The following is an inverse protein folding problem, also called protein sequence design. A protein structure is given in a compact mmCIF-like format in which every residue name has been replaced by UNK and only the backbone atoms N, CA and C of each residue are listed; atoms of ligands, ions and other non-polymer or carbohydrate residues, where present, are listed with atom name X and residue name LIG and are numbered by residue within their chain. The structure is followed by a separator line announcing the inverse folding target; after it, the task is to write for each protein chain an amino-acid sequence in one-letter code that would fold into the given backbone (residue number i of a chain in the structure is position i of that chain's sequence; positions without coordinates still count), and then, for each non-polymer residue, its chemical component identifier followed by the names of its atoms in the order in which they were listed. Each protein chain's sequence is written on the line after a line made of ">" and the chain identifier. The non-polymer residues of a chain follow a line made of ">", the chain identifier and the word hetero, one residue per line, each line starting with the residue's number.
data_IF_866116027540
#
_entry.id   IF_866116027540
#
_cell.length_a   1.000
_cell.length_b   1.000
_cell.length_c   1.000
_cell.angle_alpha   90.00
_cell.angle_beta   90.00
_cell.angle_gamma   90.00
#
_symmetry.space_group_name_H-M   'P 1'
#
loop_
_entity.id
_entity.type
_entity.pdbx_description
1 polymer ?
#
# COMPACT_ATOMS: atom_id res chain seq x y z
N UNK A 1 19.32 -84.74 -4.27
CA UNK A 1 19.41 -84.25 -3.33
C UNK A 1 18.56 -82.52 -3.47
N UNK A 2 17.88 -82.42 -2.82
CA UNK A 2 17.16 -82.29 -1.32
C UNK A 2 18.26 -81.20 -0.69
N UNK A 3 17.28 -80.13 -0.47
CA UNK A 3 17.65 -79.98 1.11
C UNK A 3 16.48 -78.60 0.97
N UNK A 4 16.39 -79.03 2.44
CA UNK A 4 14.74 -77.97 2.64
C UNK A 4 15.72 -76.34 3.97
N UNK A 5 14.67 -75.30 3.65
CA UNK A 5 14.42 -74.92 4.87
C UNK A 5 15.14 -73.93 5.48
N UNK A 6 14.37 -72.64 6.02
CA UNK A 6 14.40 -71.55 7.35
C UNK A 6 14.33 -70.26 7.23
N UNK A 7 12.76 -69.60 7.12
CA UNK A 7 12.38 -68.61 8.39
C UNK A 7 12.78 -67.48 8.85
N UNK A 8 12.73 -66.78 8.53
CA UNK A 8 12.41 -65.48 9.67
C UNK A 8 11.19 -64.70 8.97
N UNK A 9 9.85 -65.14 9.74
CA UNK A 9 9.03 -63.96 9.79
C UNK A 9 9.10 -63.20 10.96
N UNK A 10 9.91 -62.05 10.86
CA UNK A 10 9.99 -61.30 11.83
C UNK A 10 8.54 -60.43 11.98
N UNK A 11 8.10 -60.56 12.47
CA UNK A 11 6.38 -60.35 13.00
C UNK A 11 6.80 -59.05 13.22
N UNK A 12 6.82 -57.82 13.14
CA UNK A 12 6.73 -56.07 13.78
C UNK A 12 5.43 -56.31 14.61
N UNK A 13 6.28 -56.29 16.11
CA UNK A 13 5.31 -56.14 16.93
C UNK A 13 4.89 -55.11 17.34
N UNK A 14 3.71 -54.69 16.58
CA UNK A 14 3.12 -53.62 16.66
C UNK A 14 2.89 -53.02 17.92
N UNK A 15 3.72 -52.25 18.57
CA UNK A 15 3.84 -51.74 20.16
C UNK A 15 2.22 -51.17 20.25
N UNK A 16 1.28 -51.49 20.50
CA UNK A 16 0.12 -50.92 21.19
C UNK A 16 0.40 -50.36 22.56
N UNK A 17 0.77 -49.35 22.36
CA UNK A 17 0.52 -48.64 23.65
C UNK A 17 -0.50 -49.06 24.02
N UNK A 18 -0.64 -49.16 25.66
CA UNK A 18 -2.33 -49.42 26.11
C UNK A 18 -2.43 -47.85 25.84
N UNK A 19 -3.77 -47.89 25.80
CA UNK A 19 -5.27 -47.09 25.61
C UNK A 19 -4.83 -45.88 26.66
N UNK A 20 -3.94 -46.22 28.47
CA UNK A 20 -3.72 -45.14 29.40
C UNK A 20 -2.57 -44.41 28.91
N UNK A 21 -1.97 -44.75 27.96
CA UNK A 21 -0.68 -43.95 27.15
C UNK A 21 -0.84 -42.88 26.33
N UNK A 22 -1.93 -43.47 25.37
CA UNK A 22 -2.53 -41.77 24.64
C UNK A 22 -3.36 -41.30 24.79
N UNK A 23 -4.49 -41.47 26.34
CA UNK A 23 -4.91 -40.56 26.99
C UNK A 23 -4.24 -39.59 27.29
N UNK A 24 -3.07 -40.45 28.31
CA UNK A 24 -1.80 -39.35 28.92
C UNK A 24 -1.63 -38.38 27.98
N UNK A 25 -1.17 -38.82 27.01
CA UNK A 25 -0.76 -37.78 25.88
C UNK A 25 -1.60 -37.11 25.43
N UNK A 26 -2.70 -37.44 25.00
CA UNK A 26 -3.55 -36.26 24.79
C UNK A 26 -4.41 -35.66 26.03
N UNK A 27 -3.99 -35.71 27.17
CA UNK A 27 -3.96 -34.61 28.52
C UNK A 27 -2.90 -33.72 28.13
N UNK A 28 -1.78 -34.49 28.21
CA UNK A 28 -0.21 -33.35 28.08
C UNK A 28 -0.57 -32.28 26.91
N UNK A 29 -0.95 -33.12 25.50
CA UNK A 29 -1.19 -32.23 24.55
C UNK A 29 -2.42 -30.85 24.74
N UNK A 30 -3.44 -31.10 25.73
CA UNK A 30 -4.48 -30.29 26.01
C UNK A 30 -3.92 -29.52 26.38
N UNK A 31 -3.00 -29.48 27.63
CA UNK A 31 -2.41 -28.72 28.31
C UNK A 31 -1.56 -27.59 28.12
N UNK A 32 -0.77 -28.16 27.05
CA UNK A 32 0.00 -27.27 26.14
C UNK A 32 -0.99 -26.56 24.97
N UNK A 33 -2.22 -26.82 24.87
CA UNK A 33 -3.14 -26.11 23.97
C UNK A 33 -3.33 -24.74 24.75
N UNK A 34 -4.03 -25.39 25.59
CA UNK A 34 -4.59 -24.35 26.79
C UNK A 34 -3.75 -23.36 26.93
N UNK A 35 -2.62 -23.84 27.09
CA UNK A 35 -1.17 -22.51 27.41
C UNK A 35 -0.83 -21.51 26.21
N UNK A 36 -1.22 -21.90 24.99
CA UNK A 36 -0.69 -21.55 23.72
C UNK A 36 -2.04 -20.33 23.98
N UNK A 37 -2.90 -21.24 23.85
CA UNK A 37 -4.34 -20.15 23.72
C UNK A 37 -4.32 -19.09 24.81
N UNK A 38 -3.84 -19.22 26.56
CA UNK A 38 -3.21 -18.01 27.09
C UNK A 38 -2.76 -17.23 26.52
N UNK A 39 -1.74 -17.71 26.08
CA UNK A 39 -0.34 -16.60 25.60
C UNK A 39 -1.29 -15.44 24.32
N UNK A 40 -1.66 -16.86 23.24
CA UNK A 40 -2.40 -15.68 22.09
C UNK A 40 -3.53 -15.11 22.92
N UNK A 41 -4.62 -15.07 23.56
CA UNK A 41 -5.16 -13.96 24.58
C UNK A 41 -4.24 -13.12 24.88
N UNK A 42 -3.48 -12.93 25.61
CA UNK A 42 -2.51 -12.00 26.21
C UNK A 42 -2.08 -10.99 24.82
N UNK A 43 -1.80 -11.81 23.97
CA UNK A 43 -1.16 -11.11 22.66
C UNK A 43 -2.60 -9.85 21.86
N UNK A 44 -3.10 -10.53 21.86
CA UNK A 44 -4.72 -9.80 21.70
C UNK A 44 -4.92 -8.93 21.91
N UNK A 45 -4.93 -9.26 23.60
CA UNK A 45 -5.33 -8.21 24.20
C UNK A 45 -4.36 -7.05 24.38
N UNK A 46 -3.24 -7.18 23.86
CA UNK A 46 -1.73 -5.88 24.13
C UNK A 46 -2.11 -5.67 22.26
N UNK A 47 -2.68 -6.04 21.53
CA UNK A 47 -2.84 -5.54 20.17
C UNK A 47 -3.71 -4.80 20.22
N UNK A 48 -4.91 -5.13 20.50
CA UNK A 48 -6.15 -4.38 20.71
C UNK A 48 -6.32 -2.90 21.39
N UNK A 49 -5.35 -2.68 22.52
CA UNK A 49 -5.05 -1.97 23.17
C UNK A 49 -3.72 -0.69 22.36
N UNK A 50 -3.05 -1.61 21.43
CA UNK A 50 -2.13 -0.70 20.46
C UNK A 50 -3.00 -0.13 19.60
N UNK A 51 -3.86 -0.73 19.08
CA UNK A 51 -5.10 -0.35 17.77
C UNK A 51 -5.79 1.02 18.44
N UNK A 52 -6.28 0.52 19.81
CA UNK A 52 -6.58 1.79 20.34
C UNK A 52 -6.22 2.71 20.52
N UNK A 53 -5.03 2.75 20.91
CA UNK A 53 -4.20 4.05 21.10
C UNK A 53 -3.82 4.48 19.36
N UNK A 54 -3.61 4.08 18.39
CA UNK A 54 -3.59 4.16 17.64
C UNK A 54 -4.54 5.28 17.19
N UNK A 55 -5.74 4.62 17.33
CA UNK A 55 -7.15 5.12 16.64
C UNK A 55 -7.33 6.09 17.19
N UNK A 56 -7.39 6.82 18.56
CA UNK A 56 -6.95 7.89 19.32
C UNK A 56 -6.29 8.65 18.94
N UNK A 57 -4.89 8.28 18.70
CA UNK A 57 -3.99 9.08 18.04
C UNK A 57 -4.34 9.63 16.36
N UNK A 58 -4.80 8.97 15.54
CA UNK A 58 -5.10 9.43 14.24
C UNK A 58 -6.30 10.10 14.17
N UNK A 59 -7.64 10.15 15.43
CA UNK A 59 -8.75 11.18 15.64
C UNK A 59 -8.11 12.00 15.77
N UNK A 60 -6.94 12.49 16.67
CA UNK A 60 -6.42 14.06 17.39
C UNK A 60 -5.89 14.33 15.90
N UNK A 61 -5.33 13.92 15.53
CA UNK A 61 -4.93 14.52 13.72
C UNK A 61 -5.67 14.87 12.96
N UNK A 62 -6.68 13.63 12.80
CA UNK A 62 -7.81 14.55 11.70
C UNK A 62 -8.28 15.94 12.34
N UNK A 63 -8.23 16.02 13.72
CA UNK A 63 -9.09 16.66 14.21
C UNK A 63 -8.27 18.39 14.01
N UNK A 64 -6.94 18.14 14.02
CA UNK A 64 -5.90 19.36 13.85
C UNK A 64 -5.92 19.30 12.58
N UNK A 65 -5.93 18.68 11.51
CA UNK A 65 -5.55 19.20 10.33
C UNK A 65 -6.96 19.30 9.53
N UNK A 66 -8.41 19.29 9.58
CA UNK A 66 -9.71 19.44 9.61
C UNK A 66 -9.42 21.15 10.46
N UNK A 67 -8.99 21.12 11.18
CA UNK A 67 -9.37 22.67 12.24
C UNK A 67 -8.32 23.31 11.01
N UNK A 68 -7.07 23.37 11.04
CA UNK A 68 -6.46 23.39 9.67
C UNK A 68 -6.68 24.11 8.14
N UNK A 69 -7.35 23.30 8.09
CA UNK A 69 -7.58 23.31 6.21
C UNK A 69 -8.72 23.97 6.71
N UNK A 70 -9.61 24.28 7.42
CA UNK A 70 -10.70 24.98 7.89
C UNK A 70 -10.31 26.52 7.75
N UNK A 71 -9.31 27.15 8.52
CA UNK A 71 -8.57 27.98 8.87
C UNK A 71 -7.95 28.69 7.63
N UNK A 72 -7.11 27.57 6.30
CA UNK A 72 -6.76 27.90 5.35
C UNK A 72 -7.67 28.24 3.96
N UNK A 73 -8.69 27.86 4.23
CA UNK A 73 -10.03 27.73 3.44
C UNK A 73 -10.69 29.12 3.68
N UNK A 74 -10.74 29.32 4.79
CA UNK A 74 -11.15 30.76 5.11
C UNK A 74 -10.57 32.28 5.24
N UNK A 75 -8.87 31.82 5.15
CA UNK A 75 -8.04 32.87 4.82
C UNK A 75 -7.92 32.85 2.87
N UNK A 76 -7.92 31.73 2.08
CA UNK A 76 -7.86 31.63 0.90
C UNK A 76 -9.63 32.29 0.46
N UNK A 77 -10.33 32.25 0.61
CA UNK A 77 -11.59 32.98 0.30
C UNK A 77 -11.60 34.56 0.98
N UNK A 78 -11.01 35.00 1.73
CA UNK A 78 -11.37 36.26 1.93
C UNK A 78 -10.35 36.78 1.02
N UNK A 79 -9.04 35.94 0.65
CA UNK A 79 -7.54 36.80 -0.21
C UNK A 79 -8.67 36.78 -1.76
N UNK A 80 -9.13 35.86 -2.20
CA UNK A 80 -10.05 35.80 -3.49
C UNK A 80 -10.60 36.96 -3.41
N UNK A 81 -11.98 37.06 -2.03
CA UNK A 81 -12.57 38.27 -2.71
C UNK A 81 -12.42 39.33 -2.76
N UNK A 82 -10.95 39.74 -1.87
CA UNK A 82 -10.35 41.01 -1.64
C UNK A 82 -9.53 41.24 -3.29
N UNK A 83 -9.15 40.17 -3.76
CA UNK A 83 -8.32 40.53 -4.96
C UNK A 83 -9.47 40.35 -6.26
N UNK A 84 -10.24 39.93 -5.93
CA UNK A 84 -11.84 40.42 -7.05
C UNK A 84 -12.09 41.12 -6.82
N UNK A 85 -12.26 41.63 -5.87
CA UNK A 85 -12.90 43.54 -5.50
C UNK A 85 -12.25 44.66 -5.96
N UNK A 86 -10.77 44.48 -5.64
CA UNK A 86 -9.58 44.92 -6.43
C UNK A 86 -9.30 45.24 -8.01
N UNK A 87 -9.37 43.76 -8.50
CA UNK A 87 -9.69 43.65 -10.40
C UNK A 87 -11.12 44.24 -10.82
N UNK A 88 -12.07 44.15 -9.86
CA UNK A 88 -13.62 44.84 -10.62
C UNK A 88 -13.07 46.17 -10.51
N UNK A 89 -12.69 46.49 -9.50
CA UNK A 89 -12.23 48.48 -9.53
C UNK A 89 -11.66 48.53 -10.38
N UNK A 90 -10.10 48.42 -10.28
CA UNK A 90 -9.22 48.48 -11.67
C UNK A 90 -9.44 48.34 -12.98
N UNK A 91 -10.00 47.19 -13.22
CA UNK A 91 -10.95 47.65 -14.52
C UNK A 91 -11.99 48.39 -14.91
N UNK A 92 -13.02 48.87 -13.66
CA UNK A 92 -13.75 50.05 -14.37
C UNK A 92 -12.89 51.22 -13.72
N UNK A 93 -12.01 51.37 -13.25
CA UNK A 93 -10.67 52.76 -13.60
C UNK A 93 -10.42 52.60 -15.03
N UNK A 94 -9.59 51.94 -15.60
CA UNK A 94 -9.34 51.34 -16.79
C UNK A 94 -10.53 51.82 -17.66
N UNK A 95 -11.88 50.75 -18.03
CA UNK A 95 -12.34 51.39 -18.84
C UNK A 95 -13.19 52.78 -18.59
N UNK A 96 -13.02 53.69 -17.51
CA UNK A 96 -13.31 55.05 -17.20
C UNK A 96 -12.26 55.55 -18.37
N UNK A 97 -10.75 55.49 -17.81
CA UNK A 97 -9.90 56.17 -18.61
C UNK A 97 -9.83 55.70 -20.34
N UNK A 98 -10.36 54.71 -20.75
CA UNK A 98 -9.89 53.97 -22.25
C UNK A 98 -11.26 55.10 -23.27
N UNK A 99 -12.96 55.29 -22.34
CA UNK A 99 -13.64 56.01 -22.54
C UNK A 99 -13.50 57.52 -22.90
N UNK A 100 -12.37 58.52 -21.97
CA UNK A 100 -11.64 59.64 -22.32
C UNK A 100 -10.61 59.67 -23.10
N UNK A 101 -10.01 59.32 -24.01
CA UNK A 101 -9.22 59.18 -25.25
C UNK A 101 -9.77 58.91 -26.13
N UNK A 102 -11.12 58.60 -26.17
CA UNK A 102 -11.27 58.87 -27.70
C UNK A 102 -12.17 59.91 -28.20
N UNK A 103 -11.20 60.79 -28.45
CA UNK A 103 -11.44 61.95 -30.04
C UNK A 103 -10.00 61.96 -30.32
N UNK A 104 -9.15 60.98 -31.20
CA UNK A 104 -8.42 61.57 -32.75
C UNK A 104 -8.72 60.78 -33.37
N UNK A 105 -9.84 61.77 -34.74
CA UNK A 105 -10.07 61.29 -36.02
C UNK A 105 -9.04 59.84 -36.71
N UNK A 106 -9.54 58.99 -37.63
CA UNK A 106 -9.02 57.81 -37.93
C UNK A 106 -7.41 58.33 -38.93
N UNK A 107 -6.48 58.43 -38.73
CA UNK A 107 -5.49 58.29 -39.53
C UNK A 107 -4.98 57.18 -39.97
N UNK A 108 -4.78 56.64 -40.79
CA UNK A 108 -4.35 55.16 -41.41
C UNK A 108 -2.94 54.94 -40.65
N UNK A 109 -2.90 54.60 -39.54
CA UNK A 109 -1.53 54.21 -39.05
C UNK A 109 -1.63 52.69 -39.55
N UNK A 110 -0.22 52.19 -40.50
CA UNK A 110 0.06 51.29 -41.40
C UNK A 110 0.12 50.39 -40.39
N UNK A 111 0.02 48.51 -40.33
CA UNK A 111 0.31 47.43 -39.42
C UNK A 111 1.86 47.57 -39.48
N UNK A 112 2.39 48.26 -38.60
CA UNK A 112 3.93 48.03 -38.34
C UNK A 112 3.65 46.54 -37.53
N UNK A 113 4.64 45.82 -38.78
CA UNK A 113 4.29 43.71 -38.23
C UNK A 113 5.27 44.26 -36.99
N UNK A 114 4.43 43.91 -35.96
CA UNK A 114 5.40 43.19 -34.51
C UNK A 114 5.83 41.85 -34.75
N UNK A 115 7.33 41.86 -35.28
CA UNK A 115 8.11 40.83 -34.89
C UNK A 115 7.54 39.88 -33.93
N UNK A 116 7.41 38.60 -33.76
CA UNK A 116 7.28 37.68 -32.84
C UNK A 116 8.32 37.61 -32.28
N UNK A 117 8.51 38.13 -31.38
CA UNK A 117 9.95 37.63 -29.81
C UNK A 117 9.48 36.39 -29.47
N UNK A 118 10.59 35.66 -29.95
CA UNK A 118 9.98 34.03 -29.51
C UNK A 118 10.78 33.99 -28.15
N UNK A 119 10.07 33.79 -27.67
CA UNK A 119 9.97 33.29 -26.35
C UNK A 119 10.99 32.21 -25.91
N UNK A 120 12.08 32.53 -25.60
CA UNK A 120 13.06 31.14 -25.36
C UNK A 120 12.21 30.21 -24.24
N UNK A 121 12.05 28.80 -24.95
CA UNK A 121 11.97 27.78 -23.90
C UNK A 121 12.78 27.93 -22.90
N UNK A 122 12.62 28.04 -21.74
CA UNK A 122 13.13 27.90 -20.43
C UNK A 122 13.28 26.51 -20.34
N UNK A 123 14.56 25.79 -21.10
CA UNK A 123 14.84 24.48 -21.00
C UNK A 123 14.64 24.24 -19.28
N UNK A 124 13.92 23.76 -18.39
CA UNK A 124 13.06 22.96 -17.16
C UNK A 124 14.32 21.68 -17.35
N UNK A 125 15.22 21.83 -16.84
CA UNK A 125 16.08 20.69 -16.58
C UNK A 125 15.87 19.09 -16.18
N UNK A 126 15.48 18.07 -16.59
CA UNK A 126 15.09 16.96 -15.88
C UNK A 126 16.03 17.24 -14.72
N UNK A 127 15.47 17.11 -13.26
CA UNK A 127 15.97 17.03 -12.49
C UNK A 127 16.04 15.28 -12.42
N UNK A 128 17.45 14.70 -12.50
CA UNK A 128 17.28 13.20 -12.23
C UNK A 128 16.47 12.67 -10.96
N UNK A 129 16.32 11.32 -10.99
CA UNK A 129 15.66 11.04 -9.94
C UNK A 129 16.98 10.47 -9.44
N UNK A 130 17.34 10.87 -8.32
CA UNK A 130 18.68 10.64 -7.74
C UNK A 130 18.16 9.19 -6.62
N UNK A 131 19.02 8.00 -7.41
CA UNK A 131 18.51 7.26 -7.30
C UNK A 131 18.79 6.89 -5.45
N UNK A 132 17.52 6.92 -4.87
CA UNK A 132 17.51 6.26 -3.21
C UNK A 132 18.09 4.96 -2.92
N UNK A 133 19.27 4.98 -2.67
CA UNK A 133 19.96 3.53 -2.39
C UNK A 133 18.43 2.51 -1.83
N UNK A 134 18.55 1.46 -2.38
CA UNK A 134 18.36 0.29 -1.49
C UNK A 134 18.90 -0.06 -0.33
N UNK A 135 18.20 0.40 0.80
CA UNK A 135 18.36 0.07 1.97
C UNK A 135 17.60 -1.39 2.26
N UNK A 136 19.16 -2.38 1.65
CA UNK A 136 17.93 -3.92 2.63
C UNK A 136 17.77 -3.90 4.06
N UNK A 137 16.14 -3.31 3.78
CA UNK A 137 15.40 -3.68 4.75
C UNK A 137 15.73 -5.76 5.04
N UNK A 138 16.19 -5.55 6.25
CA UNK A 138 16.61 -6.65 7.44
C UNK A 138 15.19 -8.31 6.93
N UNK A 139 15.62 -8.88 6.73
CA UNK A 139 15.19 -10.31 6.30
C UNK A 139 14.72 -10.31 7.64
N UNK A 140 12.95 -10.23 8.08
CA UNK A 140 12.14 -11.10 8.82
C UNK A 140 12.10 -12.48 7.85
N UNK A 141 12.85 -13.47 8.30
CA UNK A 141 12.89 -14.81 7.78
C UNK A 141 11.09 -15.36 7.93
N UNK A 142 10.51 -15.05 7.59
CA UNK A 142 9.04 -15.85 7.79
C UNK A 142 9.60 -17.01 7.15
N UNK A 143 9.28 -17.84 8.11
CA UNK A 143 9.32 -19.18 8.24
C UNK A 143 8.84 -19.77 7.19
N UNK A 144 9.15 -20.22 6.01
CA UNK A 144 8.48 -20.92 5.01
C UNK A 144 8.28 -22.40 5.82
N UNK A 145 6.99 -22.46 5.40
CA UNK A 145 6.33 -24.05 5.87
C UNK A 145 5.90 -24.09 4.10
N UNK A 146 6.81 -24.86 3.76
CA UNK A 146 6.40 -25.60 2.42
C UNK A 146 5.27 -26.16 1.63
N UNK A 147 4.10 -25.42 2.04
CA UNK A 147 2.86 -25.61 1.55
C UNK A 147 2.54 -26.17 0.01
N UNK A 148 3.60 -27.60 -0.56
CA UNK A 148 3.84 -27.79 -1.53
C UNK A 148 2.10 -28.24 -2.31
N UNK A 149 1.42 -28.68 -1.60
CA UNK A 149 0.53 -29.96 -1.84
C UNK A 149 -1.07 -28.59 -1.14
N UNK A 150 -1.08 -27.47 -1.25
CA UNK A 150 -2.57 -26.71 -0.87
C UNK A 150 -3.19 -26.63 -2.36
N UNK A 151 -4.38 -26.91 -2.67
CA UNK A 151 -5.06 -26.44 -4.48
C UNK A 151 -4.84 -24.94 -3.84
N UNK A 152 -4.00 -24.36 -4.67
CA UNK A 152 -4.02 -22.96 -4.98
C UNK A 152 -4.63 -22.05 -5.43
N UNK A 153 -6.01 -22.60 -5.33
CA UNK A 153 -7.30 -21.90 -5.72
C UNK A 153 -7.90 -21.39 -4.46
N UNK A 154 -7.75 -22.16 -3.01
CA UNK A 154 -7.77 -21.63 -1.91
C UNK A 154 -7.54 -20.69 -1.17
N UNK A 155 -5.87 -20.03 -2.11
CA UNK A 155 -5.28 -19.11 -1.55
C UNK A 155 -5.92 -17.89 -1.60
N UNK A 156 -5.78 -17.09 -0.60
CA UNK A 156 -6.17 -15.51 -0.62
C UNK A 156 -5.26 -14.67 -1.93
N UNK A 157 -5.52 -14.17 -2.64
CA UNK A 157 -4.99 -12.75 -3.23
C UNK A 157 -3.96 -12.12 -2.85
N UNK A 158 -3.72 -11.93 -1.00
CA UNK A 158 -2.36 -11.77 -0.84
C UNK A 158 -1.46 -12.69 -0.72
N UNK A 159 -1.46 -13.87 -0.69
CA UNK A 159 -0.97 -14.86 -0.39
C UNK A 159 -0.35 -15.31 -1.93
N UNK A 160 -0.90 -15.42 -3.05
CA UNK A 160 -0.99 -15.67 -3.87
C UNK A 160 -0.04 -14.36 -4.70
N UNK A 161 -0.25 -12.82 -4.72
CA UNK A 161 0.66 -12.35 -4.88
C UNK A 161 2.29 -12.10 -4.01
N UNK A 162 2.01 -12.85 -2.80
CA UNK A 162 3.60 -12.87 -2.13
C UNK A 162 4.45 -14.11 -2.92
N UNK A 163 3.81 -15.29 -2.64
CA UNK A 163 4.23 -16.19 -3.87
C UNK A 163 4.91 -15.79 -5.27
N UNK A 164 3.94 -15.12 -6.28
CA UNK A 164 4.16 -14.42 -7.23
C UNK A 164 5.84 -13.68 -7.41
N UNK A 165 6.12 -12.75 -6.11
CA UNK A 165 7.13 -12.04 -5.90
C UNK A 165 8.02 -13.17 -5.37
N UNK A 166 7.82 -14.07 -4.44
CA UNK A 166 9.11 -15.16 -4.08
C UNK A 166 9.32 -15.98 -5.39
N UNK A 167 8.66 -16.02 -6.47
CA UNK A 167 8.87 -16.63 -7.95
C UNK A 167 9.41 -16.06 -8.70
N UNK A 168 9.55 -14.40 -8.73
CA UNK A 168 9.88 -13.56 -9.20
C UNK A 168 8.92 -13.26 -10.73
N UNK A 169 7.53 -13.62 -10.99
CA UNK A 169 6.77 -13.35 -11.64
C UNK A 169 6.53 -11.63 -11.94
N UNK A 170 6.89 -11.35 -12.87
CA UNK A 170 6.87 -9.57 -13.35
C UNK A 170 5.64 -9.92 -13.48
N UNK A 171 5.18 -8.35 -13.21
CA UNK A 171 3.86 -7.75 -12.96
C UNK A 171 2.52 -8.36 -12.33
N UNK A 172 3.13 -9.25 -11.12
CA UNK A 172 1.87 -9.73 -10.59
C UNK A 172 1.23 -8.76 -9.78
N UNK A 173 1.56 -7.52 -9.77
CA UNK A 173 0.82 -6.49 -9.04
C UNK A 173 -0.65 -6.66 -9.46
N UNK A 174 -0.01 -6.45 -11.01
CA UNK A 174 -1.67 -5.62 -12.11
C UNK A 174 -2.42 -7.12 -12.03
N UNK A 175 -2.09 -8.75 -12.14
CA UNK A 175 -2.85 -10.06 -11.75
C UNK A 175 -3.65 -9.87 -11.39
N UNK A 176 -4.86 -10.88 -12.28
CA UNK A 176 -6.12 -11.64 -11.35
C UNK A 176 -6.09 -12.29 -10.93
N UNK A 177 -6.81 -12.60 -9.63
CA UNK A 177 -6.94 -14.09 -8.76
C UNK A 177 -6.04 -15.49 -9.76
N UNK A 178 -6.81 -15.43 -11.00
CA UNK A 178 -6.91 -16.66 -11.70
C UNK A 178 -5.35 -16.74 -12.19
N UNK A 179 -5.08 -15.31 -13.05
CA UNK A 179 -3.81 -14.82 -13.35
C UNK A 179 -2.91 -15.32 -12.70
N UNK A 180 -2.62 -15.18 -11.29
CA UNK A 180 -1.99 -15.27 -10.44
C UNK A 180 -1.58 -17.10 -10.15
N UNK A 181 -3.21 -18.03 -10.01
CA UNK A 181 -2.78 -18.47 -9.98
C UNK A 181 -1.92 -19.68 -11.37
N UNK A 182 -2.40 -19.30 -12.51
CA UNK A 182 -1.60 -19.72 -13.47
C UNK A 182 -0.48 -19.25 -13.97
N UNK A 183 0.40 -18.90 -13.23
CA UNK A 183 1.67 -17.75 -13.59
C UNK A 183 2.28 -18.69 -12.25
N UNK A 184 1.96 -18.93 -11.09
CA UNK A 184 2.44 -20.16 -10.25
C UNK A 184 2.79 -21.62 -10.60
N UNK A 185 1.59 -22.15 -11.22
CA UNK A 185 1.89 -23.59 -12.09
C UNK A 185 2.73 -23.51 -13.50
N UNK A 186 3.34 -23.04 -13.78
CA UNK A 186 4.47 -22.87 -14.86
C UNK A 186 6.12 -23.30 -13.98
#
# INVERSE_FOLDING_TARGET
>A
MAAQSKSSKKSGKGKTGSPNSELAAAQEAIKNLRATVAKLEKSVGKLENKLEKRVAELQRDAKKLRSSAERAGKSAVKTAKDVGKSAAKSAKDAGKSARNVAAPKPAAAKPAAAKPAAAKPAAAKPAAPKPAAAKPAAAEKVEVVPVQNAPKSELTVAQLKAAARTQGVAGYSRMTKAQLVSALKA
#
